data_IF_874491750138
#
_entry.id   IF_874491750138
#
_cell.length_a   1.000
_cell.length_b   1.000
_cell.length_c   1.000
_cell.angle_alpha   90.00
_cell.angle_beta   90.00
_cell.angle_gamma   90.00
#
_symmetry.space_group_name_H-M   'P 1'
#
loop_
_entity.id
_entity.type
_entity.pdbx_description
1 polymer ?
#
# COMPACT_ATOMS: atom_id res chain seq x y z
N UNK A 1 -0.26 -14.13 -12.40
CA UNK A 1 -0.28 -15.80 -11.42
C UNK A 1 -1.83 -15.92 -11.84
N UNK A 2 -1.92 -17.39 -11.24
CA UNK A 2 -3.52 -18.06 -10.92
C UNK A 2 -4.66 -17.31 -10.75
N UNK A 3 -4.37 -16.26 -9.60
CA UNK A 3 -4.96 -15.38 -8.80
C UNK A 3 -5.73 -14.11 -9.84
N UNK A 4 -5.27 -13.50 -10.30
CA UNK A 4 -5.01 -12.48 -11.11
C UNK A 4 -6.02 -11.02 -10.32
N UNK A 5 -5.27 -11.20 -9.55
CA UNK A 5 -5.83 -10.08 -8.03
C UNK A 5 -6.63 -9.06 -8.31
N UNK A 6 -5.57 -7.88 -9.56
CA UNK A 6 -6.29 -6.85 -9.94
C UNK A 6 -7.18 -6.87 -10.79
N UNK A 7 -7.41 -7.94 -11.51
CA UNK A 7 -8.68 -8.56 -12.49
C UNK A 7 -10.20 -8.63 -11.10
N UNK A 8 -10.33 -8.17 -10.17
CA UNK A 8 -11.58 -8.41 -9.19
C UNK A 8 -11.44 -7.58 -8.07
N UNK A 9 -9.89 -7.37 -7.19
CA UNK A 9 -10.12 -6.58 -6.39
C UNK A 9 -10.10 -5.23 -6.41
N UNK A 10 -10.84 -4.35 -6.12
CA UNK A 10 -11.40 -3.04 -6.53
C UNK A 10 -10.25 -2.66 -5.38
N UNK A 11 -9.67 -2.85 -4.30
CA UNK A 11 -8.39 -2.48 -3.60
C UNK A 11 -7.87 -3.15 -2.66
N UNK A 12 -6.50 -3.02 -2.95
CA UNK A 12 -5.13 -3.91 -2.69
C UNK A 12 -4.58 -2.98 -1.31
N UNK A 13 -3.52 -4.11 -0.67
CA UNK A 13 -2.99 -3.30 0.18
C UNK A 13 -1.27 -4.09 0.48
N UNK A 14 -0.22 -3.17 0.26
CA UNK A 14 0.86 -3.07 0.53
C UNK A 14 1.90 -2.67 1.61
N UNK A 15 2.67 -3.52 2.06
CA UNK A 15 3.40 -2.58 3.05
C UNK A 15 4.64 -2.02 2.14
N UNK A 16 4.93 -0.21 2.88
CA UNK A 16 6.05 0.23 2.53
C UNK A 16 7.67 -0.25 2.74
N UNK A 17 8.00 -1.48 3.29
CA UNK A 17 9.12 -2.01 3.66
C UNK A 17 10.12 -1.71 2.34
N UNK A 18 9.90 -2.43 1.16
CA UNK A 18 10.19 -2.31 0.34
C UNK A 18 10.99 -0.77 -0.20
N UNK A 19 10.27 0.01 0.04
CA UNK A 19 10.20 1.48 -0.56
C UNK A 19 9.36 1.38 -1.46
N UNK A 20 9.41 2.84 -2.17
CA UNK A 20 8.71 3.51 -3.35
C UNK A 20 8.33 2.50 -4.35
N UNK A 21 9.03 1.70 -4.80
CA UNK A 21 9.33 0.71 -5.83
C UNK A 21 7.95 -0.39 -6.02
N UNK A 22 7.36 -0.16 -4.79
CA UNK A 22 6.10 -1.22 -4.82
C UNK A 22 5.01 -0.35 -5.13
N UNK A 23 5.01 0.71 -4.78
CA UNK A 23 3.57 1.67 -5.28
C UNK A 23 3.67 1.75 -6.65
N UNK A 24 4.92 2.17 -7.74
CA UNK A 24 4.85 2.13 -8.70
C UNK A 24 4.23 0.59 -9.33
N UNK A 25 5.23 -0.28 -8.73
CA UNK A 25 4.69 -1.81 -9.74
C UNK A 25 3.20 -1.92 -9.71
N UNK A 26 2.68 -1.84 -8.41
CA UNK A 26 1.17 -2.00 -7.99
C UNK A 26 0.30 -0.88 -9.35
N UNK A 27 0.64 0.35 -8.75
CA UNK A 27 -0.14 1.04 -9.51
C UNK A 27 -0.08 0.86 -11.38
N UNK A 28 1.11 0.86 -11.52
CA UNK A 28 0.84 0.78 -13.25
C UNK A 28 0.16 -0.60 -13.59
N UNK A 29 -0.36 -1.88 -13.14
CA UNK A 29 -1.26 -2.39 -13.19
C UNK A 29 -2.86 -2.11 -12.79
N UNK A 30 -3.18 -1.42 -11.55
CA UNK A 30 -4.01 -1.28 -10.98
C UNK A 30 -4.71 -0.13 -11.51
N UNK A 31 -4.14 1.49 -11.85
CA UNK A 31 -4.59 2.40 -12.52
C UNK A 31 -5.46 2.24 -13.10
N UNK A 32 -5.17 1.81 -14.80
CA UNK A 32 -6.10 1.54 -15.71
C UNK A 32 -6.53 0.92 -15.32
N UNK A 33 -7.00 0.06 -14.56
CA UNK A 33 -8.34 -0.86 -14.27
C UNK A 33 -9.32 0.17 -13.47
N UNK A 34 -8.98 1.47 -12.86
CA UNK A 34 -9.43 1.59 -11.74
C UNK A 34 -9.71 1.42 -10.55
N UNK A 35 -8.53 0.44 -10.25
CA UNK A 35 -8.36 -0.23 -8.83
C UNK A 35 -7.56 0.49 -7.60
N UNK A 36 -7.71 0.61 -7.07
CA UNK A 36 -7.20 1.43 -5.41
C UNK A 36 -5.80 0.38 -4.86
N UNK A 37 -5.04 1.49 -4.40
CA UNK A 37 -4.03 0.81 -3.16
C UNK A 37 -3.95 1.20 -2.00
N UNK A 38 -4.13 0.62 -1.25
CA UNK A 38 -3.49 1.72 0.54
C UNK A 38 -3.04 0.66 0.78
N UNK A 39 -1.69 2.09 1.79
CA UNK A 39 -0.40 1.19 2.62
C UNK A 39 -0.61 0.79 3.71
N UNK A 40 0.22 0.19 4.41
CA UNK A 40 -0.13 -0.84 5.94
C UNK A 40 1.42 0.03 6.82
N UNK A 41 0.33 0.56 7.34
CA UNK A 41 1.05 2.42 8.43
C UNK A 41 1.64 1.33 9.35
N UNK A 42 0.39 0.75 10.01
CA UNK A 42 0.71 0.28 11.24
C UNK A 42 -0.13 -1.13 11.78
N UNK A 43 0.41 -1.95 12.22
CA UNK A 43 -0.29 -3.33 12.78
C UNK A 43 -0.47 -3.53 14.02
N UNK A 44 -1.81 -4.39 13.96
CA UNK A 44 -3.01 -4.06 15.41
C UNK A 44 -2.02 -5.36 16.33
N UNK A 45 -1.19 -6.21 15.35
CA UNK A 45 -0.17 -7.20 16.09
C UNK A 45 0.37 -6.46 17.61
N UNK A 46 1.06 -7.57 18.61
CA UNK A 46 1.65 -7.40 19.64
C UNK A 46 3.08 -7.40 19.03
N UNK A 47 4.23 -6.40 19.20
CA UNK A 47 5.19 -5.98 19.27
C UNK A 47 5.79 -6.01 17.39
N UNK A 48 4.99 -5.29 17.13
CA UNK A 48 5.16 -4.86 15.09
C UNK A 48 5.73 -3.97 14.93
N UNK A 49 6.55 -4.28 14.20
CA UNK A 49 7.70 -3.25 13.77
C UNK A 49 7.56 -2.20 13.04
N UNK A 50 6.09 -2.08 12.43
CA UNK A 50 5.55 -0.97 11.59
C UNK A 50 4.90 0.35 12.71
N UNK A 51 5.87 0.52 13.58
CA UNK A 51 5.36 2.02 14.49
C UNK A 51 6.87 3.16 14.20
N UNK A 52 6.29 4.31 14.81
CA UNK A 52 7.16 5.45 15.13
C UNK A 52 7.36 5.80 13.27
N UNK A 53 8.55 5.96 13.23
CA UNK A 53 9.30 6.39 12.04
C UNK A 53 8.67 5.76 10.91
N UNK A 54 8.66 4.73 10.87
CA UNK A 54 8.18 3.47 9.93
C UNK A 54 6.79 4.07 9.02
N UNK A 55 5.88 4.28 9.92
CA UNK A 55 4.48 4.93 9.98
C UNK A 55 4.43 5.94 9.01
N UNK A 56 4.97 7.35 10.09
CA UNK A 56 5.33 8.30 9.47
C UNK A 56 5.65 8.90 7.45
N UNK A 57 6.75 7.66 7.65
CA UNK A 57 6.83 7.80 6.56
C UNK A 57 6.37 7.02 5.22
N UNK A 58 5.80 6.20 5.90
CA UNK A 58 4.42 5.22 5.00
C UNK A 58 3.44 5.87 4.90
N UNK A 59 2.93 6.94 5.99
CA UNK A 59 1.72 7.83 5.52
C UNK A 59 2.32 9.25 4.91
N UNK A 60 3.57 9.47 4.98
CA UNK A 60 4.13 10.35 3.93
C UNK A 60 3.89 9.99 2.46
N UNK A 61 4.51 8.90 2.38
CA UNK A 61 3.73 8.78 0.85
C UNK A 61 2.99 7.97 -0.15
N UNK A 62 2.44 7.62 1.27
CA UNK A 62 0.88 7.87 0.95
C UNK A 62 -0.07 9.11 0.20
N UNK A 63 0.25 9.99 0.98
CA UNK A 63 -0.09 11.42 0.63
C UNK A 63 0.57 11.76 -0.86
N UNK A 64 1.84 11.70 -0.86
CA UNK A 64 3.11 12.13 -2.11
C UNK A 64 2.32 11.35 -3.77
N UNK A 65 1.49 10.06 -3.43
CA UNK A 65 1.15 9.19 -4.32
C UNK A 65 -0.43 9.36 -4.57
N UNK A 66 -1.18 9.68 -3.77
CA UNK A 66 -2.57 10.15 -3.39
C UNK A 66 -3.33 8.84 -3.15
N UNK A 67 -2.48 8.26 -2.30
CA UNK A 67 -3.00 6.45 -2.33
C UNK A 67 -4.48 6.49 -0.64
N UNK A 68 -4.93 5.81 -0.54
CA UNK A 68 -5.89 5.61 0.51
C UNK A 68 -5.69 5.49 1.42
N UNK A 69 -6.12 6.38 2.74
CA UNK A 69 -5.37 6.04 4.14
C UNK A 69 -6.43 5.21 5.26
N UNK A 70 -6.17 4.50 6.03
CA UNK A 70 -6.88 3.79 7.11
C UNK A 70 -6.13 3.60 8.48
N UNK A 71 -6.79 3.97 9.24
CA UNK A 71 -6.27 4.26 10.60
C UNK A 71 -6.08 2.50 10.89
#
# INVERSE_FOLDING_TARGET
>A
GIYRIVEWSDLMSAHMVPGELIIRGISDVSKPKGRELSLLEEMSSKENLTKGDYTVVTVSMAWRFFLIYFY
#
